data_IF_219855697982
#
_entry.id   IF_219855697982
#
_cell.length_a   1.000
_cell.length_b   1.000
_cell.length_c   1.000
_cell.angle_alpha   90.00
_cell.angle_beta   90.00
_cell.angle_gamma   90.00
#
_symmetry.space_group_name_H-M   'P 1'
#
loop_
_entity.id
_entity.type
_entity.pdbx_description
1 polymer ?
#
# COMPACT_ATOMS: atom_id res chain seq x y z
N UNK A 1 6.48 23.67 -10.07
CA UNK A 1 7.85 23.26 -9.21
C UNK A 1 7.69 21.62 -9.01
N UNK A 2 8.03 21.35 -10.51
CA UNK A 2 7.22 19.35 -10.45
C UNK A 2 8.56 18.65 -10.43
N UNK A 3 9.81 19.16 -10.81
CA UNK A 3 10.99 18.65 -10.89
C UNK A 3 11.97 17.84 -9.87
N UNK A 4 11.12 18.50 -8.71
CA UNK A 4 12.43 18.58 -7.75
C UNK A 4 12.28 17.22 -6.89
N UNK A 5 11.20 16.87 -6.63
CA UNK A 5 10.34 15.52 -5.88
C UNK A 5 10.87 13.81 -6.92
N UNK A 6 10.88 13.94 -8.08
CA UNK A 6 11.55 12.42 -8.72
C UNK A 6 12.98 12.67 -8.35
N UNK A 7 14.10 13.97 -8.10
CA UNK A 7 14.98 13.97 -8.01
C UNK A 7 15.74 13.24 -7.39
N UNK A 8 14.89 13.08 -5.96
CA UNK A 8 15.65 13.31 -4.63
C UNK A 8 15.11 11.65 -5.03
N UNK A 9 13.74 11.20 -5.44
CA UNK A 9 13.95 9.59 -5.27
C UNK A 9 14.85 8.46 -6.00
N UNK A 10 15.92 9.39 -7.38
CA UNK A 10 16.05 8.51 -8.16
C UNK A 10 17.88 8.77 -7.16
N UNK A 11 17.63 9.44 -6.74
CA UNK A 11 19.20 9.89 -5.53
C UNK A 11 18.55 8.74 -4.69
N UNK A 12 17.83 8.25 -4.59
CA UNK A 12 18.03 6.90 -3.07
C UNK A 12 17.89 5.48 -4.20
N UNK A 13 18.39 5.48 -5.08
CA UNK A 13 18.66 4.58 -5.89
C UNK A 13 17.54 3.58 -6.12
N UNK A 14 16.20 4.31 -6.60
CA UNK A 14 14.83 3.76 -6.93
C UNK A 14 15.23 3.57 -8.62
N UNK A 15 14.87 2.28 -9.24
CA UNK A 15 15.29 2.52 -10.29
C UNK A 15 14.17 1.99 -11.45
N UNK A 16 13.72 2.76 -12.40
CA UNK A 16 12.68 2.84 -12.92
C UNK A 16 11.83 1.59 -13.81
N UNK A 17 10.84 1.24 -13.18
CA UNK A 17 10.11 0.09 -14.28
C UNK A 17 8.18 0.58 -14.10
N UNK A 18 8.53 1.66 -13.54
CA UNK A 18 7.07 1.90 -13.31
C UNK A 18 5.60 2.12 -14.05
N UNK A 19 4.82 1.26 -13.66
CA UNK A 19 3.44 0.91 -14.75
C UNK A 19 2.24 0.88 -13.81
N UNK A 20 2.18 2.57 -14.46
CA UNK A 20 0.51 3.13 -14.38
C UNK A 20 -0.47 2.89 -14.87
N UNK A 21 -1.54 2.98 -14.35
CA UNK A 21 -2.64 3.02 -15.38
C UNK A 21 -3.93 3.69 -14.29
N UNK A 22 -5.04 4.34 -15.03
CA UNK A 22 -6.13 4.74 -14.26
C UNK A 22 -7.35 4.20 -14.56
N UNK A 23 -7.82 3.51 -13.45
CA UNK A 23 -9.06 2.79 -13.31
C UNK A 23 -10.13 3.08 -12.56
N UNK A 24 -11.38 2.51 -12.33
CA UNK A 24 -12.44 2.47 -10.88
C UNK A 24 -11.60 1.76 -9.88
N UNK A 25 -11.70 1.79 -8.47
CA UNK A 25 -10.84 1.77 -7.58
C UNK A 25 -11.08 0.50 -7.38
N UNK A 26 -12.38 -0.57 -7.29
CA UNK A 26 -12.82 -2.00 -7.18
C UNK A 26 -11.87 -2.75 -8.43
N UNK A 27 -12.24 -2.33 -9.63
CA UNK A 27 -11.65 -3.12 -10.60
C UNK A 27 -9.89 -3.27 -10.84
N UNK A 28 -9.55 -1.69 -10.69
CA UNK A 28 -8.20 -1.67 -10.77
C UNK A 28 -7.27 -2.20 -9.54
N UNK A 29 -7.75 -1.87 -8.17
CA UNK A 29 -7.31 -2.18 -7.31
C UNK A 29 -7.08 -4.11 -7.59
N UNK A 30 -8.37 -4.64 -8.07
CA UNK A 30 -8.22 -6.33 -8.07
C UNK A 30 -6.95 -6.45 -9.05
N UNK A 31 -7.39 -5.62 -10.44
CA UNK A 31 -5.99 -6.16 -11.36
C UNK A 31 -5.05 -5.45 -11.00
N UNK A 32 -4.39 -4.32 -10.21
CA UNK A 32 -3.16 -4.12 -10.00
C UNK A 32 -2.39 -5.23 -8.81
N UNK A 33 -3.35 -5.67 -7.72
CA UNK A 33 -2.75 -6.45 -6.95
C UNK A 33 -2.27 -8.32 -7.52
N UNK A 34 -3.39 -8.50 -8.69
CA UNK A 34 -2.89 -9.49 -9.19
C UNK A 34 -1.90 -9.05 -10.41
N UNK A 35 -1.40 -8.06 -11.50
CA UNK A 35 -0.74 -8.16 -11.94
C UNK A 35 1.13 -7.75 -11.12
N UNK A 36 0.54 -7.47 -9.78
CA UNK A 36 1.68 -7.50 -8.96
C UNK A 36 2.56 -9.16 -8.32
N UNK A 37 1.58 -10.07 -8.00
CA UNK A 37 1.82 -10.97 -7.66
C UNK A 37 2.90 -11.80 -9.14
N UNK A 38 1.75 -11.62 -10.17
CA UNK A 38 2.45 -12.36 -11.17
C UNK A 38 3.71 -12.13 -11.46
N UNK A 39 3.64 -10.66 -11.41
CA UNK A 39 5.53 -10.14 -11.73
C UNK A 39 6.35 -10.39 -10.76
N UNK A 40 6.16 -10.28 -9.81
CA UNK A 40 7.21 -10.13 -8.33
C UNK A 40 7.18 -11.60 -7.18
N UNK A 41 6.36 -12.45 -7.42
CA UNK A 41 6.27 -13.64 -6.21
C UNK A 41 7.08 -14.36 -6.89
N UNK A 42 7.32 -15.21 -7.62
CA UNK A 42 8.06 -15.85 -8.49
C UNK A 42 9.67 -15.61 -7.43
N UNK A 43 10.38 -14.26 -8.24
CA UNK A 43 11.28 -13.71 -7.68
C UNK A 43 11.47 -12.87 -6.54
N UNK A 44 10.85 -13.08 -5.86
CA UNK A 44 10.56 -12.22 -4.25
C UNK A 44 10.87 -10.57 -4.07
N UNK A 45 10.24 -10.11 -5.32
CA UNK A 45 10.76 -8.76 -5.47
C UNK A 45 10.26 -7.86 -4.51
N UNK A 46 10.66 -7.16 -4.16
CA UNK A 46 9.72 -5.71 -3.12
C UNK A 46 8.84 -5.00 -4.16
N UNK A 47 8.01 -4.61 -3.57
CA UNK A 47 7.65 -4.02 -4.71
C UNK A 47 6.51 -2.54 -3.72
N UNK A 48 6.21 -1.55 -4.41
CA UNK A 48 5.26 -0.96 -3.50
C UNK A 48 4.22 -0.03 -4.60
N UNK A 49 3.07 0.01 -4.49
CA UNK A 49 2.07 -0.11 -5.14
C UNK A 49 1.22 1.29 -4.47
N UNK A 50 0.81 2.68 -5.41
CA UNK A 50 0.44 3.86 -4.84
C UNK A 50 -0.70 3.72 -5.46
N UNK A 51 -2.12 4.11 -4.79
CA UNK A 51 -3.38 4.20 -4.95
C UNK A 51 -3.53 5.80 -4.83
N UNK A 52 -3.32 6.33 -5.79
CA UNK A 52 -3.33 8.19 -5.84
C UNK A 52 -4.94 8.44 -6.18
N UNK A 53 -5.25 9.65 -6.30
CA UNK A 53 -6.41 10.55 -6.79
C UNK A 53 -6.37 12.09 -6.38
N UNK A 54 -6.62 12.89 -7.34
CA UNK A 54 -6.40 13.95 -7.62
C UNK A 54 -4.69 14.73 -7.32
N UNK A 55 -4.05 13.50 -7.69
CA UNK A 55 -2.26 13.94 -7.47
C UNK A 55 -1.80 14.00 -6.10
N UNK A 56 -2.70 13.02 -5.38
CA UNK A 56 -2.06 12.65 -3.53
C UNK A 56 -2.26 10.83 -3.48
N UNK A 57 -1.08 11.05 -3.44
CA UNK A 57 -1.05 8.92 -2.72
C UNK A 57 -2.47 9.21 -1.50
N UNK A 58 -3.30 8.18 -1.77
CA UNK A 58 -4.00 7.96 -0.50
C UNK A 58 -3.68 6.93 0.44
N UNK A 59 -3.03 5.82 -0.22
CA UNK A 59 -2.78 4.84 0.04
C UNK A 59 -1.44 3.60 -0.66
N UNK A 60 -0.68 3.05 0.18
CA UNK A 60 0.33 2.41 -0.20
C UNK A 60 0.28 0.62 -0.28
N UNK A 61 0.46 -0.06 -1.07
CA UNK A 61 0.34 -1.48 -0.63
C UNK A 61 1.89 -1.75 -1.17
N UNK A 62 2.51 -2.24 -0.25
CA UNK A 62 3.72 -2.26 -0.26
C UNK A 62 4.34 -4.10 -0.02
N UNK A 63 5.27 -4.62 -0.36
CA UNK A 63 6.11 -5.53 0.35
C UNK A 63 6.93 -5.37 1.85
N UNK A 64 5.94 -6.47 2.49
CA UNK A 64 6.06 -6.40 3.84
C UNK A 64 7.54 -6.47 4.57
N UNK A 65 8.17 -6.99 3.76
CA UNK A 65 9.43 -6.65 4.10
C UNK A 65 9.90 -4.89 4.27
N UNK A 66 9.31 -4.05 3.73
CA UNK A 66 9.44 -2.62 4.03
C UNK A 66 8.64 -1.96 4.91
N UNK A 67 8.18 -2.82 5.80
CA UNK A 67 7.79 -2.16 7.52
C UNK A 67 8.04 -2.90 7.97
N UNK A 68 8.46 -2.70 9.15
CA UNK A 68 9.49 -3.39 10.25
C UNK A 68 8.30 -4.54 11.36
N UNK A 69 7.18 -3.68 11.37
CA UNK A 69 5.85 -4.39 12.23
C UNK A 69 5.94 -5.74 11.38
N UNK A 70 5.80 -5.96 9.60
CA UNK A 70 5.47 -6.82 9.21
C UNK A 70 6.33 -7.53 8.40
N UNK A 71 7.72 -7.14 8.49
CA UNK A 71 8.59 -7.83 8.31
C UNK A 71 8.72 -9.18 8.87
N UNK A 72 9.52 -10.35 8.25
CA UNK A 72 9.85 -11.32 8.77
C UNK A 72 11.06 -11.91 8.87
N UNK A 73 11.95 -13.09 9.07
CA UNK A 73 13.19 -13.18 8.88
C UNK A 73 13.09 -14.20 7.28
N UNK A 74 12.54 -14.58 6.86
CA UNK A 74 12.66 -14.99 5.79
C UNK A 74 11.96 -13.93 4.40
N UNK A 75 10.93 -13.15 4.85
CA UNK A 75 10.41 -11.77 4.04
C UNK A 75 9.81 -12.61 2.77
N UNK A 76 9.21 -13.77 2.75
CA UNK A 76 8.35 -14.20 1.48
C UNK A 76 7.57 -13.41 1.24
N UNK A 77 7.48 -13.50 -0.13
CA UNK A 77 6.48 -12.60 -0.76
C UNK A 77 4.78 -12.67 -0.43
N UNK A 78 4.70 -11.11 0.01
CA UNK A 78 3.26 -11.24 0.53
C UNK A 78 2.28 -9.47 0.36
N UNK A 79 1.61 -9.29 0.16
CA UNK A 79 0.71 -7.81 0.59
C UNK A 79 1.07 -7.36 1.92
N UNK A 80 1.05 -5.91 2.20
CA UNK A 80 1.44 -5.49 3.64
C UNK A 80 0.61 -4.18 3.28
N UNK A 81 0.34 -3.76 3.95
CA UNK A 81 -0.25 -2.22 4.47
C UNK A 81 0.45 -1.77 5.58
N UNK A 82 0.85 -0.14 5.86
CA UNK A 82 0.68 0.71 6.57
C UNK A 82 0.03 1.66 6.83
N UNK A 83 -0.86 1.63 7.68
CA UNK A 83 -1.45 3.18 7.59
C UNK A 83 -1.10 4.27 8.43
N UNK A 84 -0.98 5.46 8.55
CA UNK A 84 0.05 6.44 9.14
C UNK A 84 -0.91 7.55 9.71
N UNK A 85 -1.76 7.90 10.90
CA UNK A 85 -3.07 9.05 10.92
C UNK A 85 -2.23 10.38 11.38
N UNK A 86 -1.40 10.68 10.78
CA UNK A 86 -0.37 12.53 11.51
C UNK A 86 -2.13 13.82 10.94
N UNK A 87 -2.28 13.82 12.47
CA UNK A 87 -3.47 14.82 12.22
C UNK A 87 -4.44 14.49 11.75
N UNK A 88 -4.93 12.92 11.32
CA UNK A 88 -6.20 12.82 10.56
C UNK A 88 -7.31 12.17 12.01
N UNK A 89 -7.55 12.79 12.95
CA UNK A 89 -8.29 12.30 14.18
C UNK A 89 -9.51 11.48 14.09
N UNK A 90 -10.28 12.10 12.64
CA UNK A 90 -11.35 11.68 12.10
C UNK A 90 -11.44 10.22 11.98
N UNK A 91 -10.73 10.12 10.51
CA UNK A 91 -10.23 8.56 9.67
C UNK A 91 -9.74 7.86 11.21
N UNK A 92 -9.00 8.23 11.49
CA UNK A 92 -8.30 7.25 12.69
C UNK A 92 -9.68 6.69 13.15
N UNK A 93 -10.17 7.53 13.89
CA UNK A 93 -11.92 7.11 14.58
C UNK A 93 -12.54 5.93 13.61
N UNK A 94 -12.59 6.18 12.80
CA UNK A 94 -13.55 5.87 11.30
C UNK A 94 -12.48 4.52 11.33
N UNK A 95 -11.34 4.64 11.21
CA UNK A 95 -10.70 3.47 10.95
C UNK A 95 -10.88 2.27 12.58
N UNK A 96 -10.73 2.68 13.65
CA UNK A 96 -10.96 1.95 14.90
C UNK A 96 -12.06 1.25 15.11
N UNK A 97 -13.27 1.76 14.69
CA UNK A 97 -14.53 1.65 14.60
C UNK A 97 -14.83 0.30 14.23
N UNK A 98 -14.10 -0.04 12.93
CA UNK A 98 -14.01 -1.22 11.89
C UNK A 98 -13.46 -2.46 12.63
N UNK A 99 -14.47 -3.65 12.69
CA UNK A 99 -13.91 -4.91 12.27
C UNK A 99 -12.26 -5.21 12.13
N UNK A 100 -12.33 -5.20 11.00
CA UNK A 100 -10.85 -5.38 10.37
C UNK A 100 -9.48 -4.41 11.23
N UNK A 101 -10.04 -3.44 12.11
CA UNK A 101 -8.97 -2.57 12.77
C UNK A 101 -7.98 -3.76 13.65
N UNK A 102 -8.80 -4.81 14.52
CA UNK A 102 -8.32 -5.64 15.11
C UNK A 102 -7.28 -6.82 14.35
N UNK A 103 -7.09 -6.88 12.91
CA UNK A 103 -6.23 -7.75 12.53
C UNK A 103 -5.13 -6.83 12.26
N UNK A 104 -4.89 -5.43 12.79
CA UNK A 104 -3.85 -4.67 12.10
C UNK A 104 -3.23 -4.51 14.01
N UNK A 105 -1.60 -4.52 13.41
CA UNK A 105 -0.54 -4.12 14.33
C UNK A 105 -0.50 -2.67 14.54
N UNK A 106 -0.76 -2.06 16.04
CA UNK A 106 -0.68 -1.10 16.50
C UNK A 106 0.74 -1.02 17.07
N UNK A 107 0.68 0.51 16.68
CA UNK A 107 2.26 0.84 16.65
C UNK A 107 2.00 2.62 16.61
N UNK A 108 3.42 3.16 17.43
CA UNK A 108 3.31 4.64 17.51
C UNK A 108 5.01 4.83 16.61
N UNK A 109 4.60 5.92 15.48
CA UNK A 109 5.66 6.64 15.35
C UNK A 109 6.46 8.25 15.52
N UNK A 110 7.46 8.60 16.41
CA UNK A 110 6.72 10.01 16.45
C UNK A 110 5.22 10.79 17.09
N UNK A 111 5.26 9.97 17.41
CA UNK A 111 3.75 10.47 18.28
C UNK A 111 2.60 10.45 17.37
N UNK A 112 2.66 9.59 16.26
CA UNK A 112 1.70 9.23 15.23
C UNK A 112 1.00 7.63 15.48
N UNK A 113 0.14 7.82 15.47
CA UNK A 113 -1.02 6.54 15.61
C UNK A 113 -0.53 6.15 13.90
N UNK A 114 -0.17 4.56 14.72
CA UNK A 114 0.17 3.54 12.61
C UNK A 114 -0.34 2.81 12.72
N UNK A 115 -0.86 1.54 11.96
CA UNK A 115 -1.37 0.54 12.06
C UNK A 115 -0.85 -0.42 10.71
N UNK A 116 -0.29 -1.39 11.11
CA UNK A 116 0.65 -2.70 9.96
C UNK A 116 -0.56 -3.66 9.76
N UNK A 117 -0.36 -4.06 8.47
CA UNK A 117 -1.26 -5.48 8.60
C UNK A 117 -0.25 -6.12 7.25
N UNK A 118 -0.09 -7.68 7.85
CA UNK A 118 0.34 -8.35 6.75
C UNK A 118 -1.09 -9.35 6.01
N UNK A 119 -1.35 -9.15 4.78
CA UNK A 119 -2.01 -9.93 4.53
C UNK A 119 -1.70 -11.67 3.79
N UNK A 120 -0.34 -11.51 4.08
CA UNK A 120 0.44 -12.99 3.28
C UNK A 120 -0.18 -12.93 1.60
N UNK A 121 0.49 -13.79 0.70
CA UNK A 121 0.33 -13.64 -0.53
C UNK A 121 -1.83 -14.08 -0.91
N UNK A 122 -2.17 -13.71 0.31
CA UNK A 122 -3.86 -13.66 0.00
C UNK A 122 -4.30 -12.28 -0.59
N UNK A 123 -4.47 -12.61 -2.28
CA UNK A 123 -4.87 -11.02 -3.11
C UNK A 123 -6.35 -10.59 -2.68
N UNK A 124 -7.54 -12.13 -2.30
CA UNK A 124 -8.40 -11.61 -1.78
C UNK A 124 -8.91 -10.75 -0.65
N UNK A 125 -7.96 -11.24 0.09
CA UNK A 125 -8.16 -10.28 1.39
C UNK A 125 -7.35 -9.19 1.38
N UNK A 126 -6.09 -9.19 0.92
CA UNK A 126 -5.94 -8.01 0.42
C UNK A 126 -6.66 -6.86 -0.14
N UNK A 127 -7.55 -7.34 -1.34
CA UNK A 127 -8.35 -6.66 -1.83
C UNK A 127 -9.85 -5.98 -1.05
N UNK A 128 -9.89 -6.42 0.20
CA UNK A 128 -11.45 -6.37 0.34
C UNK A 128 -10.70 -5.44 1.97
N UNK A 129 -9.92 -5.94 2.26
CA UNK A 129 -9.37 -4.49 3.82
C UNK A 129 -9.14 -3.43 2.82
N UNK A 130 -8.49 -3.67 1.83
CA UNK A 130 -7.98 -2.21 1.18
C UNK A 130 -9.08 -1.05 0.70
N UNK A 131 -10.61 -2.43 -0.13
CA UNK A 131 -11.33 -1.46 -0.13
C UNK A 131 -12.15 -0.91 1.09
N UNK A 132 -12.82 -1.81 1.88
CA UNK A 132 -13.06 -1.69 3.96
C UNK A 132 -12.32 -0.38 4.09
N UNK A 133 -11.21 -0.20 3.69
CA UNK A 133 -10.44 1.16 4.30
C UNK A 133 -10.66 2.16 3.40
N UNK A 134 -10.55 1.86 2.27
CA UNK A 134 -10.88 3.08 1.21
C UNK A 134 -12.13 3.83 1.33
N UNK A 135 -13.27 2.56 1.45
CA UNK A 135 -14.47 3.18 1.36
C UNK A 135 -15.22 4.25 2.96
N UNK A 136 -14.63 3.17 3.59
CA UNK A 136 -15.37 3.36 5.35
C UNK A 136 -14.56 4.76 5.82
N UNK A 137 -12.80 4.87 5.51
CA UNK A 137 -11.84 5.61 6.56
C UNK A 137 -12.12 6.88 5.51
N UNK A 138 -11.82 6.67 4.28
CA UNK A 138 -11.52 7.47 3.67
C UNK A 138 -12.87 8.75 2.50
N UNK A 139 -13.66 7.72 2.54
CA UNK A 139 -15.11 7.94 1.83
C UNK A 139 -15.38 7.77 0.34
N UNK A 140 -14.27 6.78 0.07
CA UNK A 140 -14.50 6.70 -1.70
C UNK A 140 -15.37 5.59 -2.29
N UNK A 141 -15.92 5.75 -3.36
CA UNK A 141 -16.82 4.54 -3.67
C UNK A 141 -15.98 4.03 -5.04
N UNK A 142 -16.64 2.90 -4.83
CA UNK A 142 -15.70 1.41 -5.55
C UNK A 142 -15.84 2.44 -6.87
N UNK A 143 -16.41 2.93 -7.88
CA UNK A 143 -16.75 3.61 -8.95
C UNK A 143 -15.62 4.80 -9.07
N UNK A 144 -15.21 5.41 -8.11
CA UNK A 144 -14.07 6.46 -7.98
C UNK A 144 -13.06 6.07 -9.27
N UNK A 145 -12.90 7.16 -9.43
CA UNK A 145 -11.41 6.90 -11.00
C UNK A 145 -9.81 7.30 -9.77
N UNK A 146 -9.04 5.97 -9.62
CA UNK A 146 -7.97 6.09 -9.12
C UNK A 146 -6.65 6.08 -10.15
N UNK A 147 -5.43 6.93 -9.97
CA UNK A 147 -4.41 5.98 -10.16
C UNK A 147 -3.45 4.96 -9.78
N UNK A 148 -3.31 3.83 -10.27
CA UNK A 148 -2.70 2.86 -9.52
C UNK A 148 -1.35 2.67 -10.31
N UNK A 149 -0.03 2.85 -9.87
CA UNK A 149 1.12 3.29 -9.91
C UNK A 149 2.01 1.67 -9.71
N UNK A 150 2.54 0.81 -9.92
CA UNK A 150 3.43 0.12 -9.44
C UNK A 150 5.14 0.21 -9.61
N UNK A 151 5.99 0.05 -8.42
CA UNK A 151 7.45 0.31 -8.02
C UNK A 151 7.99 -0.93 -8.04
N UNK A 152 8.55 -1.43 -8.74
CA UNK A 152 9.92 -2.32 -8.76
C UNK A 152 11.05 -2.06 -7.89
N UNK A 153 10.75 -2.47 -6.86
CA UNK A 153 12.51 -1.94 -5.17
C UNK A 153 13.11 -3.06 -5.79
N UNK A 154 13.21 -4.08 -6.57
CA UNK A 154 14.44 -5.01 -6.56
C UNK A 154 14.35 -6.23 -5.87
N UNK A 155 14.80 -7.41 -6.03
CA UNK A 155 14.88 -8.29 -5.36
C UNK A 155 15.38 -7.92 -3.86
N UNK A 156 13.86 -9.15 -2.66
CA UNK A 156 14.61 -9.31 -1.60
C UNK A 156 16.01 -10.47 -1.81
N UNK A 157 16.92 -10.29 -0.74
CA UNK A 157 18.27 -11.12 -0.77
C UNK A 157 17.74 -11.50 0.75
N UNK A 158 17.77 -12.54 0.81
CA UNK A 158 17.35 -13.54 2.72
C UNK A 158 18.62 -13.90 2.85
#
# INVERSE_FOLDING_TARGET
MKRILLAVLAALGINFGVKSQTEKLDSGLRNTLKLVADRFEKDNHAYLINLAKDNSVIIQIVHGALIQQTSTPKNEFNFSLNLTFDNQIDELNSFRELKIASEFINYEWDGIPCFAVNFGNNLEKANRIVLEVLQKVYGFKPDDIFEFEIYDQGKIRI
#
